data_IF_163370894386
#
_entry.id   IF_163370894386
#
_cell.length_a   1.000
_cell.length_b   1.000
_cell.length_c   1.000
_cell.angle_alpha   90.00
_cell.angle_beta   90.00
_cell.angle_gamma   90.00
#
_symmetry.space_group_name_H-M   'P 1'
#
loop_
_entity.id
_entity.type
_entity.pdbx_description
1 polymer ?
#
# COMPACT_ATOMS: atom_id res chain seq x y z
N UNK A 1 -1.52 -37.79 17.62
CA UNK A 1 -1.86 -37.94 16.26
C UNK A 1 -0.59 -37.85 15.46
N UNK A 2 -0.61 -38.26 14.68
CA UNK A 2 0.61 -38.39 13.49
C UNK A 2 0.57 -37.45 12.56
N UNK A 3 1.64 -36.64 12.20
CA UNK A 3 1.57 -35.80 11.11
C UNK A 3 1.15 -35.94 9.89
N UNK A 4 1.48 -37.19 9.65
CA UNK A 4 0.82 -38.01 8.13
C UNK A 4 -0.62 -37.68 8.01
N UNK A 5 -1.22 -37.90 9.24
CA UNK A 5 -2.89 -37.82 9.42
C UNK A 5 -3.08 -36.48 8.88
N UNK A 6 -2.60 -35.41 9.80
CA UNK A 6 -3.07 -34.28 9.36
C UNK A 6 -2.39 -33.60 7.92
N UNK A 7 -1.47 -34.20 7.36
CA UNK A 7 -1.16 -33.51 5.93
C UNK A 7 -2.33 -34.31 5.34
N UNK A 8 -2.83 -35.26 5.55
CA UNK A 8 -3.61 -36.03 4.61
C UNK A 8 -5.49 -35.44 4.87
N UNK A 9 -5.56 -34.55 6.34
CA UNK A 9 -6.46 -34.28 6.27
C UNK A 9 -6.56 -32.97 5.67
N UNK A 10 -5.57 -32.07 5.43
CA UNK A 10 -4.92 -30.91 4.54
C UNK A 10 -5.45 -30.84 2.96
N UNK A 11 -5.12 -32.47 2.07
CA UNK A 11 -5.17 -32.73 1.28
C UNK A 11 -6.30 -32.66 0.84
N UNK A 12 -7.30 -33.22 1.48
CA UNK A 12 -8.90 -33.53 1.39
C UNK A 12 -9.53 -32.33 1.46
N UNK A 13 -9.44 -31.45 2.36
CA UNK A 13 -10.17 -30.56 2.80
C UNK A 13 -9.13 -29.57 1.91
N UNK A 14 -8.19 -29.37 1.27
CA UNK A 14 -8.01 -28.48 -0.05
C UNK A 14 -9.11 -29.23 -1.62
N UNK A 15 -9.16 -30.30 -2.03
CA UNK A 15 -9.99 -31.01 -2.66
C UNK A 15 -11.52 -30.52 -2.84
N UNK A 16 -12.01 -30.30 -1.46
CA UNK A 16 -13.18 -29.71 -1.12
C UNK A 16 -13.40 -28.69 -1.73
N UNK A 17 -12.23 -27.66 -0.57
CA UNK A 17 -12.46 -26.19 -1.26
C UNK A 17 -12.28 -25.97 -2.69
N UNK A 18 -11.52 -26.69 -3.36
CA UNK A 18 -11.39 -26.71 -4.66
C UNK A 18 -12.74 -26.92 -5.29
N UNK A 19 -13.51 -28.10 -5.49
CA UNK A 19 -14.91 -28.44 -5.74
C UNK A 19 -15.96 -27.64 -5.32
N UNK A 20 -16.26 -27.12 -4.35
CA UNK A 20 -17.40 -26.39 -4.10
C UNK A 20 -17.36 -25.05 -4.52
N UNK A 21 -16.47 -24.37 -5.11
CA UNK A 21 -16.50 -23.51 -6.44
C UNK A 21 -16.96 -22.11 -5.84
N UNK A 22 -17.33 -21.75 -4.67
CA UNK A 22 -17.51 -20.63 -3.86
C UNK A 22 -16.10 -19.55 -3.17
N UNK A 23 -15.40 -19.80 -3.26
CA UNK A 23 -14.42 -18.98 -3.11
C UNK A 23 -13.27 -18.59 -3.77
N UNK A 24 -13.15 -17.25 -3.70
CA UNK A 24 -11.64 -16.31 -4.29
C UNK A 24 -10.99 -17.46 -4.54
N UNK A 25 -9.87 -17.15 -5.66
CA UNK A 25 -8.60 -17.80 -5.87
C UNK A 25 -7.29 -17.57 -4.30
N UNK A 26 -7.68 -16.20 -3.92
CA UNK A 26 -6.93 -15.36 -3.03
C UNK A 26 -7.07 -16.70 -1.43
N UNK A 27 -8.72 -16.40 -1.31
CA UNK A 27 -9.12 -17.02 0.04
C UNK A 27 -8.74 -18.92 -0.21
N UNK A 28 -8.38 -19.42 -1.36
CA UNK A 28 -8.04 -20.67 -1.52
C UNK A 28 -6.47 -20.95 -0.78
N UNK A 29 -5.89 -19.74 -1.49
CA UNK A 29 -4.10 -20.37 -1.40
C UNK A 29 -4.36 -19.24 0.11
N UNK A 30 -4.77 -18.81 0.62
CA UNK A 30 -4.56 -17.93 2.06
C UNK A 30 -5.14 -19.27 2.69
N UNK A 31 -5.97 -19.79 2.86
CA UNK A 31 -6.40 -21.16 3.82
C UNK A 31 -5.70 -21.88 3.51
N UNK A 32 -4.97 -22.36 2.23
CA UNK A 32 -4.00 -23.30 2.43
C UNK A 32 -2.82 -23.02 3.50
N UNK A 33 -2.16 -22.07 3.06
CA UNK A 33 -0.76 -21.20 4.09
C UNK A 33 -1.85 -21.09 5.61
N UNK A 34 -2.59 -20.65 5.50
CA UNK A 34 -2.67 -19.96 7.35
C UNK A 34 -2.77 -21.54 7.60
N UNK A 35 -3.17 -22.97 7.37
CA UNK A 35 -3.61 -24.09 7.81
C UNK A 35 -1.75 -25.03 8.01
N UNK A 36 -1.05 -24.70 7.03
CA UNK A 36 0.21 -25.48 6.71
C UNK A 36 1.18 -24.35 7.80
N UNK A 37 0.87 -23.17 7.62
CA UNK A 37 1.61 -22.30 9.06
C UNK A 37 1.30 -23.02 10.50
N UNK A 38 -0.14 -22.89 10.53
CA UNK A 38 -0.56 -24.21 11.72
C UNK A 38 -0.45 -25.29 12.08
N UNK A 39 0.32 -26.15 10.84
CA UNK A 39 0.73 -27.50 10.73
C UNK A 39 2.36 -27.40 11.21
N UNK A 40 3.17 -26.00 10.54
CA UNK A 40 3.99 -25.98 10.78
C UNK A 40 4.85 -25.51 12.59
N UNK A 41 3.79 -25.20 12.93
CA UNK A 41 3.68 -24.32 14.24
C UNK A 41 3.79 -25.69 15.49
N UNK A 42 3.13 -26.72 14.93
CA UNK A 42 3.32 -27.98 16.27
C UNK A 42 4.85 -28.57 16.40
N UNK A 43 5.11 -29.24 17.34
CA UNK A 43 6.16 -30.09 17.56
C UNK A 43 6.36 -30.67 16.72
N UNK A 44 5.63 -31.37 16.15
CA UNK A 44 5.56 -32.44 15.44
C UNK A 44 5.98 -32.18 13.91
N UNK A 45 5.30 -31.06 13.62
CA UNK A 45 5.58 -30.65 12.04
C UNK A 45 6.87 -29.56 12.21
N UNK A 46 7.17 -28.76 13.18
CA UNK A 46 8.69 -28.54 13.41
C UNK A 46 9.78 -29.27 13.17
N UNK A 47 9.38 -30.43 14.16
CA UNK A 47 10.28 -31.64 14.18
C UNK A 47 10.31 -32.67 12.95
N UNK A 48 9.26 -32.99 12.20
CA UNK A 48 9.16 -32.74 10.69
C UNK A 48 10.06 -32.23 9.57
N UNK A 49 9.79 -30.41 9.66
CA UNK A 49 10.59 -29.90 8.79
C UNK A 49 11.93 -29.85 9.15
N UNK A 50 12.54 -29.96 10.05
CA UNK A 50 14.08 -30.14 10.41
C UNK A 50 14.69 -31.49 9.61
N UNK A 51 13.91 -32.25 10.02
CA UNK A 51 14.19 -33.18 9.41
C UNK A 51 13.87 -33.25 8.10
N UNK A 52 12.97 -32.93 7.42
CA UNK A 52 13.08 -33.38 6.07
C UNK A 52 14.27 -32.11 5.14
N UNK A 53 14.31 -30.98 5.84
CA UNK A 53 15.76 -30.50 5.28
C UNK A 53 17.11 -30.81 5.28
N UNK A 54 17.35 -31.85 6.49
CA UNK A 54 18.34 -32.82 6.64
C UNK A 54 17.97 -33.63 5.47
N UNK A 55 16.85 -34.24 5.58
CA UNK A 55 16.57 -35.46 4.34
C UNK A 55 16.72 -34.80 2.73
N UNK A 56 16.64 -33.60 2.57
CA UNK A 56 17.13 -32.71 1.46
C UNK A 56 18.54 -32.79 1.19
N UNK A 57 19.13 -32.68 2.17
CA UNK A 57 20.64 -32.15 1.83
C UNK A 57 21.63 -33.83 2.00
N UNK A 58 22.01 -34.19 0.98
CA UNK A 58 22.67 -35.36 0.91
C UNK A 58 24.44 -35.38 1.55
N UNK A 59 24.74 -33.83 2.06
CA UNK A 59 25.98 -34.19 2.65
C UNK A 59 25.81 -34.17 4.31
N UNK A 60 24.45 -33.30 4.36
CA UNK A 60 24.24 -33.68 6.07
C UNK A 60 23.66 -35.41 6.92
N UNK A 61 22.66 -35.99 5.52
CA UNK A 61 23.04 -37.42 5.41
C UNK A 61 23.68 -37.97 5.48
N UNK A 62 24.75 -37.72 5.45
CA UNK A 62 26.29 -39.01 5.03
C UNK A 62 26.75 -38.29 6.22
N UNK A 63 27.02 -37.00 6.88
CA UNK A 63 27.38 -37.12 8.46
C UNK A 63 26.71 -37.67 8.96
N UNK A 64 25.22 -37.16 9.47
CA UNK A 64 24.46 -38.27 10.35
C UNK A 64 24.82 -39.08 10.72
N UNK A 65 25.05 -40.31 9.10
CA UNK A 65 24.96 -41.31 8.78
C UNK A 65 26.38 -42.02 9.76
N UNK A 66 27.77 -40.90 9.33
CA UNK A 66 29.11 -41.68 9.77
C UNK A 66 29.23 -41.23 11.27
N UNK A 67 28.26 -40.26 11.75
CA UNK A 67 28.13 -39.75 13.30
C UNK A 67 27.41 -41.38 14.28
N UNK A 68 26.24 -41.79 13.61
CA UNK A 68 25.59 -42.47 14.10
C UNK A 68 26.53 -43.82 13.96
N UNK A 69 27.03 -44.01 13.03
CA UNK A 69 27.85 -45.18 12.89
C UNK A 69 29.65 -44.77 13.60
N UNK A 70 29.92 -43.30 14.03
CA UNK A 70 31.25 -43.95 14.98
C UNK A 70 30.16 -44.00 16.27
N UNK A 71 29.15 -43.77 16.71
CA UNK A 71 28.64 -43.89 17.75
C UNK A 71 28.52 -45.57 18.45
N UNK A 72 27.97 -46.21 17.13
CA UNK A 72 28.05 -47.54 17.19
C UNK A 72 29.16 -48.41 17.19
N UNK A 73 30.29 -47.85 17.05
CA UNK A 73 31.46 -48.32 17.31
C UNK A 73 32.73 -48.51 18.33
N UNK A 74 31.79 -47.42 19.24
CA UNK A 74 32.22 -47.21 20.83
C UNK A 74 31.82 -48.34 21.91
N UNK A 75 32.24 -48.99 22.83
CA UNK A 75 32.13 -49.70 23.42
C UNK A 75 31.15 -49.48 24.40
N UNK A 76 30.11 -48.36 24.45
CA UNK A 76 29.04 -47.84 24.97
C UNK A 76 27.55 -48.47 23.76
N UNK A 77 27.86 -49.02 22.87
CA UNK A 77 27.38 -49.95 22.01
C UNK A 77 27.04 -51.27 22.81
N UNK A 78 28.09 -51.74 22.94
CA UNK A 78 27.41 -52.75 24.11
C UNK A 78 26.50 -53.07 24.95
N UNK A 79 25.90 -51.62 25.37
CA UNK A 79 24.70 -51.69 26.26
C UNK A 79 23.49 -51.64 25.47
N UNK A 80 23.55 -51.70 24.01
CA UNK A 80 22.24 -51.44 22.83
C UNK A 80 22.26 -53.39 22.52
N UNK A 81 20.47 -53.55 22.42
CA UNK A 81 20.42 -55.00 21.92
C UNK A 81 21.10 -55.18 20.55
N UNK A 82 21.19 -56.37 20.28
CA UNK A 82 20.76 -56.49 18.48
C UNK A 82 20.40 -55.98 17.84
N UNK A 83 19.05 -55.79 18.10
CA UNK A 83 17.88 -54.92 17.21
C UNK A 83 17.84 -53.49 16.88
N UNK A 84 18.44 -53.12 18.38
CA UNK A 84 18.64 -51.41 18.26
C UNK A 84 19.77 -51.22 17.73
N UNK A 85 20.97 -51.92 17.61
CA UNK A 85 21.62 -51.29 16.39
C UNK A 85 21.13 -51.97 15.13
N UNK A 86 21.19 -52.69 14.91
CA UNK A 86 20.07 -52.97 13.41
C UNK A 86 19.38 -51.66 13.05
N UNK A 87 18.34 -51.68 14.07
CA UNK A 87 17.70 -50.15 13.51
C UNK A 87 18.19 -48.57 13.54
N UNK A 88 19.71 -48.65 14.64
CA UNK A 88 20.32 -47.23 14.11
C UNK A 88 21.13 -47.46 13.06
N UNK A 89 21.52 -48.42 12.65
CA UNK A 89 22.37 -48.51 11.43
C UNK A 89 21.59 -48.30 10.36
N UNK A 90 20.56 -48.50 10.18
CA UNK A 90 19.06 -49.06 9.35
C UNK A 90 18.37 -47.27 9.52
N UNK A 91 18.80 -46.44 10.37
CA UNK A 91 17.57 -45.69 10.69
C UNK A 91 17.32 -44.26 9.38
N UNK A 92 18.19 -44.11 9.04
CA UNK A 92 17.94 -43.13 7.77
C UNK A 92 17.73 -43.72 6.34
N UNK A 93 17.87 -45.06 6.35
CA UNK A 93 16.98 -45.90 5.45
C UNK A 93 15.32 -45.94 5.33
N UNK A 94 14.87 -46.64 6.88
CA UNK A 94 13.49 -46.81 7.24
C UNK A 94 13.04 -45.12 7.26
N UNK A 95 13.65 -44.15 7.97
CA UNK A 95 13.15 -42.54 8.11
C UNK A 95 13.43 -42.05 6.88
N UNK A 96 14.04 -42.17 5.53
CA UNK A 96 13.61 -41.86 4.00
C UNK A 96 12.35 -42.73 3.34
N UNK A 97 12.50 -43.48 4.14
CA UNK A 97 11.16 -45.15 3.05
C UNK A 97 9.96 -44.46 3.42
N UNK A 98 9.52 -43.80 5.17
CA UNK A 98 8.65 -43.44 5.68
C UNK A 98 8.09 -41.68 5.14
N UNK A 99 9.36 -41.16 5.06
CA UNK A 99 9.09 -39.74 4.50
C UNK A 99 8.57 -39.54 3.23
N UNK A 100 8.83 -40.63 2.48
CA UNK A 100 8.55 -40.61 0.81
C UNK A 100 6.96 -40.87 0.76
N UNK A 101 6.06 -41.29 1.56
CA UNK A 101 4.59 -41.06 1.63
C UNK A 101 4.44 -39.61 1.64
N UNK A 102 4.94 -39.03 2.43
CA UNK A 102 4.54 -37.70 3.07
C UNK A 102 5.17 -36.87 1.79
N UNK A 103 6.25 -37.09 1.17
CA UNK A 103 6.10 -36.27 -0.38
C UNK A 103 5.42 -35.93 -1.31
N UNK A 104 5.23 -37.21 -0.95
CA UNK A 104 4.37 -37.74 -2.63
C UNK A 104 3.39 -36.80 -2.27
N UNK A 105 2.17 -36.95 -0.68
CA UNK A 105 0.84 -36.36 -0.51
C UNK A 105 1.49 -34.57 -1.04
N UNK A 106 2.44 -34.35 -0.11
CA UNK A 106 3.13 -32.49 -0.61
C UNK A 106 2.94 -32.37 -1.93
N UNK A 107 3.78 -33.24 -2.61
CA UNK A 107 3.94 -32.64 -4.13
C UNK A 107 2.50 -32.90 -5.20
N UNK A 108 1.50 -33.84 -4.46
CA UNK A 108 0.65 -33.69 -5.34
C UNK A 108 -0.30 -32.92 -4.89
N UNK A 109 -0.14 -32.12 -3.39
CA UNK A 109 -1.21 -30.76 -3.05
C UNK A 109 -0.51 -29.56 -3.72
N UNK A 110 0.86 -29.23 -4.08
CA UNK A 110 1.59 -27.98 -4.62
C UNK A 110 1.35 -28.42 -6.04
N UNK A 111 1.33 -29.61 -6.81
CA UNK A 111 0.31 -29.68 -8.30
C UNK A 111 -0.61 -29.04 -8.42
N UNK A 112 -1.45 -29.77 -7.49
CA UNK A 112 -3.04 -29.35 -7.40
C UNK A 112 -3.52 -27.93 -7.29
N UNK A 113 -2.21 -27.35 -6.75
CA UNK A 113 -2.82 -25.51 -6.27
C UNK A 113 -1.67 -24.89 -7.44
N UNK A 114 -1.05 -25.10 -8.23
CA UNK A 114 -0.15 -24.30 -9.44
C UNK A 114 -1.42 -25.16 -10.58
N UNK A 115 -1.75 -26.17 -10.47
CA UNK A 115 -2.63 -26.41 -11.71
C UNK A 115 -3.95 -25.23 -11.66
N UNK A 116 -4.62 -24.86 -10.26
CA UNK A 116 -5.71 -24.38 -10.01
C UNK A 116 -5.32 -22.76 -9.95
N UNK A 117 -4.42 -22.21 -9.75
CA UNK A 117 -3.37 -21.05 -10.39
C UNK A 117 -3.16 -20.75 -11.92
N UNK A 118 -3.16 -21.60 -12.32
CA UNK A 118 -2.84 -21.93 -13.67
C UNK A 118 -4.29 -21.72 -14.27
N UNK A 119 -4.93 -22.66 -14.14
CA UNK A 119 -6.75 -23.21 -14.52
C UNK A 119 -7.37 -21.43 -15.04
N UNK A 120 -7.45 -20.85 -13.79
CA UNK A 120 -8.46 -19.75 -14.30
C UNK A 120 -8.05 -18.57 -14.53
N UNK A 121 -6.36 -18.48 -14.83
CA UNK A 121 -5.63 -16.92 -15.76
C UNK A 121 -6.32 -17.66 -17.21
N UNK A 122 -6.85 -18.55 -17.66
CA UNK A 122 -7.73 -19.23 -18.71
C UNK A 122 -9.32 -18.79 -18.62
N UNK A 123 -9.39 -19.09 -17.73
CA UNK A 123 -11.16 -18.30 -17.02
C UNK A 123 -11.01 -16.54 -17.05
N UNK A 124 -10.46 -15.97 -16.07
CA UNK A 124 -10.18 -14.81 -16.55
C UNK A 124 -9.92 -14.16 -17.75
N UNK A 125 -9.49 -14.89 -18.58
CA UNK A 125 -8.84 -14.29 -20.17
C UNK A 125 -9.88 -14.56 -20.73
N UNK A 126 -10.58 -15.46 -20.89
CA UNK A 126 -11.97 -15.84 -21.61
C UNK A 126 -13.01 -14.90 -20.84
N UNK A 127 -13.06 -14.58 -19.82
CA UNK A 127 -13.98 -13.31 -19.05
C UNK A 127 -14.09 -11.89 -20.02
N UNK A 128 -12.48 -12.08 -19.67
CA UNK A 128 -12.23 -10.13 -20.15
C UNK A 128 -12.17 -10.39 -22.10
N UNK A 129 -11.89 -11.38 -22.92
CA UNK A 129 -12.46 -11.90 -24.19
C UNK A 129 -13.98 -11.84 -24.55
N UNK A 130 -14.75 -11.93 -23.60
CA UNK A 130 -16.16 -12.05 -23.74
C UNK A 130 -16.40 -10.52 -23.20
N UNK A 131 -16.01 -10.19 -22.57
CA UNK A 131 -16.18 -8.47 -22.12
C UNK A 131 -16.01 -7.73 -23.40
N UNK A 132 -14.51 -7.70 -23.87
CA UNK A 132 -14.10 -6.75 -25.32
C UNK A 132 -14.96 -7.37 -26.50
N UNK A 133 -15.20 -8.75 -26.61
CA UNK A 133 -16.16 -8.85 -27.73
C UNK A 133 -17.82 -8.32 -27.36
N UNK A 134 -18.18 -7.65 -25.65
CA UNK A 134 -19.12 -7.29 -26.04
C UNK A 134 -19.38 -5.48 -26.34
N UNK A 135 -17.77 -5.50 -26.38
CA UNK A 135 -17.88 -3.98 -26.43
C UNK A 135 -17.64 -3.63 -28.00
N UNK A 136 -17.00 -4.72 -28.57
CA UNK A 136 -17.00 -4.21 -30.17
C UNK A 136 -18.36 -4.29 -30.71
N UNK A 137 -19.42 -5.44 -30.04
CA UNK A 137 -20.25 -5.14 -30.78
C UNK A 137 -21.24 -3.97 -30.65
N UNK A 138 -21.27 -3.04 -29.42
CA UNK A 138 -21.56 -2.52 -28.95
C UNK A 138 -20.86 -1.31 -29.79
N UNK A 139 -19.77 -0.80 -29.96
CA UNK A 139 -18.98 -0.46 -30.95
C UNK A 139 -19.57 0.00 -31.91
N UNK A 140 -19.89 -1.26 -33.05
CA UNK A 140 -20.42 -1.51 -34.44
C UNK A 140 -22.00 -0.97 -34.32
N UNK A 141 -22.71 -1.22 -33.50
CA UNK A 141 -24.13 -0.95 -33.73
C UNK A 141 -23.75 0.78 -33.95
N UNK A 142 -23.39 1.21 -32.58
CA UNK A 142 -23.23 3.00 -32.30
C UNK A 142 -22.85 2.84 -33.98
N UNK A 143 -21.42 2.84 -34.59
CA UNK A 143 -21.42 2.80 -35.86
C UNK A 143 -22.24 3.00 -36.95
N UNK A 144 -23.19 1.94 -36.94
CA UNK A 144 -24.06 1.97 -38.23
C UNK A 144 -25.31 2.28 -37.88
N UNK A 145 -25.37 3.07 -36.17
CA UNK A 145 -26.70 3.83 -36.09
C UNK A 145 -26.10 5.48 -36.22
N UNK A 146 -25.00 5.63 -36.96
CA UNK A 146 -24.61 6.91 -37.56
C UNK A 146 -24.30 7.75 -36.67
N UNK A 147 -23.82 7.47 -35.46
CA UNK A 147 -23.21 8.49 -34.61
C UNK A 147 -21.84 8.94 -34.61
N UNK A 148 -21.65 9.86 -34.83
CA UNK A 148 -20.21 10.50 -34.98
C UNK A 148 -19.50 10.05 -33.55
N UNK A 149 -18.13 9.88 -33.98
CA UNK A 149 -17.12 9.09 -33.50
C UNK A 149 -16.51 10.64 -32.98
N UNK A 150 -16.87 11.85 -33.19
CA UNK A 150 -16.23 12.95 -32.32
C UNK A 150 -17.86 13.84 -31.59
N UNK A 151 -18.73 12.61 -31.04
CA UNK A 151 -19.76 13.27 -30.65
C UNK A 151 -19.11 13.17 -28.48
N UNK A 152 -18.70 14.74 -28.01
CA UNK A 152 -18.70 14.55 -26.91
C UNK A 152 -19.19 14.17 -25.92
N UNK A 153 -18.76 13.29 -25.18
CA UNK A 153 -19.26 12.48 -24.03
C UNK A 153 -19.27 13.45 -22.83
N UNK A 154 -20.14 13.37 -21.78
CA UNK A 154 -20.22 13.71 -20.73
C UNK A 154 -19.11 12.62 -19.58
N UNK A 155 -18.57 11.70 -20.39
CA UNK A 155 -17.36 10.70 -19.60
C UNK A 155 -16.10 11.14 -19.64
N UNK A 156 -15.62 11.40 -18.67
CA UNK A 156 -13.93 12.16 -17.85
C UNK A 156 -13.13 10.72 -17.72
N UNK A 157 -12.72 10.06 -18.84
CA UNK A 157 -11.63 9.23 -18.38
C UNK A 157 -10.38 9.88 -18.01
N UNK A 158 -9.65 9.42 -16.51
CA UNK A 158 -8.48 9.78 -16.10
C UNK A 158 -7.23 9.11 -16.84
N UNK A 159 -7.24 9.45 -18.01
CA UNK A 159 -5.57 8.90 -18.91
C UNK A 159 -4.69 9.37 -18.53
N UNK A 160 -3.70 8.37 -17.85
CA UNK A 160 -2.33 9.09 -17.62
C UNK A 160 -1.45 7.78 -17.25
N UNK A 161 -0.04 7.97 -17.37
CA UNK A 161 0.59 6.59 -16.83
C UNK A 161 0.06 5.99 -15.30
N UNK A 162 -0.02 5.35 -15.07
CA UNK A 162 -0.73 4.08 -13.72
C UNK A 162 0.60 3.47 -13.42
N UNK A 163 1.01 4.32 -12.33
CA UNK A 163 2.08 4.06 -11.46
C UNK A 163 1.28 3.17 -10.72
N UNK A 164 1.31 1.58 -10.78
CA UNK A 164 1.14 0.85 -9.52
C UNK A 164 2.68 0.48 -8.78
N UNK A 165 2.50 1.05 -7.31
CA UNK A 165 3.60 0.55 -6.87
C UNK A 165 3.11 -0.43 -5.87
N UNK A 166 3.81 -1.26 -5.22
CA UNK A 166 3.35 -2.59 -4.32
C UNK A 166 3.47 -1.72 -2.90
N UNK A 167 3.34 -2.09 -1.94
CA UNK A 167 3.95 -1.82 -0.49
C UNK A 167 5.25 -2.29 -0.55
N UNK A 168 5.46 -3.42 -0.99
CA UNK A 168 6.76 -4.49 -0.98
C UNK A 168 7.59 -3.58 -1.72
N UNK A 169 7.48 -2.94 -2.83
CA UNK A 169 8.71 -1.77 -3.61
C UNK A 169 9.21 -0.62 -2.80
N UNK A 170 8.09 -0.41 -1.36
CA UNK A 170 8.99 0.63 -0.31
C UNK A 170 10.05 -0.06 0.16
N UNK A 171 11.29 0.68 -0.42
CA UNK A 171 12.49 0.61 -0.20
C UNK A 171 12.78 2.01 1.31
N UNK A 172 13.21 1.39 2.46
CA UNK A 172 13.83 2.57 3.16
C UNK A 172 14.88 3.10 2.26
N UNK A 173 14.48 4.62 2.79
CA UNK A 173 15.72 5.29 2.24
C UNK A 173 16.69 5.66 3.11
N UNK A 174 17.76 4.83 2.65
CA UNK A 174 19.04 4.97 3.32
C UNK A 174 19.32 6.66 3.60
N UNK A 175 19.79 7.24 4.37
CA UNK A 175 20.30 8.52 4.37
C UNK A 175 21.65 8.45 3.97
N UNK A 176 21.69 9.66 2.78
CA UNK A 176 23.20 9.70 2.10
C UNK A 176 24.07 10.67 2.69
N UNK A 177 23.82 11.29 4.35
CA UNK A 177 24.28 11.99 5.10
C UNK A 177 24.30 11.47 6.36
N UNK A 178 25.45 11.51 7.11
CA UNK A 178 25.40 11.65 8.64
C UNK A 178 24.55 12.59 9.26
N UNK A 179 23.28 12.88 8.76
CA UNK A 179 22.37 13.65 9.70
C UNK A 179 22.67 13.60 11.06
N UNK A 180 23.35 14.89 11.52
CA UNK A 180 23.63 15.32 12.97
C UNK A 180 22.57 15.38 13.85
N UNK A 181 22.16 14.82 14.68
CA UNK A 181 20.61 14.22 15.21
C UNK A 181 20.89 14.80 16.72
N UNK A 182 22.12 15.14 17.04
CA UNK A 182 22.33 15.79 18.37
C UNK A 182 21.34 17.46 18.43
N UNK A 183 20.56 16.92 19.61
CA UNK A 183 19.28 18.23 19.57
C UNK A 183 18.20 18.35 18.76
N UNK A 184 17.98 16.81 17.79
CA UNK A 184 16.65 17.03 17.38
C UNK A 184 15.59 16.60 18.07
N UNK A 185 14.83 17.31 18.72
CA UNK A 185 13.55 16.42 19.48
C UNK A 185 12.06 16.37 18.20
N UNK A 186 11.67 14.77 18.93
CA UNK A 186 11.28 14.36 18.04
C UNK A 186 9.67 15.13 18.22
N UNK A 187 9.19 15.68 17.10
CA UNK A 187 7.95 16.56 17.34
C UNK A 187 6.82 15.90 16.48
N UNK A 188 5.55 15.20 17.34
CA UNK A 188 5.07 14.29 16.55
C UNK A 188 4.23 15.46 15.47
N UNK A 189 3.97 14.73 14.49
CA UNK A 189 2.99 15.49 13.41
C UNK A 189 1.35 16.22 13.84
N UNK A 190 1.82 17.75 14.18
CA UNK A 190 0.68 18.57 14.66
C UNK A 190 0.11 19.07 13.33
N UNK A 191 -1.32 19.36 13.35
CA UNK A 191 -2.34 20.03 12.63
C UNK A 191 -1.85 21.48 12.46
N UNK A 192 -0.83 22.39 13.53
CA UNK A 192 -0.64 23.59 13.35
C UNK A 192 0.54 24.11 12.83
N UNK A 193 0.38 24.82 11.78
CA UNK A 193 1.68 25.31 10.92
C UNK A 193 2.81 25.74 11.46
N UNK A 194 3.81 25.33 11.53
CA UNK A 194 5.05 25.89 12.37
C UNK A 194 5.71 27.54 11.63
N UNK A 195 5.29 28.59 12.83
CA UNK A 195 5.83 29.68 12.35
C UNK A 195 7.15 29.96 11.32
N UNK A 196 7.96 29.04 11.89
CA UNK A 196 8.70 29.03 10.63
C UNK A 196 8.85 28.38 9.20
N UNK A 197 7.81 27.63 9.45
CA UNK A 197 7.33 27.32 7.58
C UNK A 197 6.39 28.73 7.58
N UNK A 198 5.66 29.07 7.79
CA UNK A 198 4.88 30.60 7.72
C UNK A 198 5.96 31.04 7.08
N UNK A 199 7.04 32.00 8.09
CA UNK A 199 8.08 32.49 7.56
C UNK A 199 8.74 32.02 6.52
N UNK A 200 8.84 31.13 6.13
CA UNK A 200 9.72 30.71 4.62
C UNK A 200 8.58 30.78 3.53
N UNK A 201 7.79 31.14 3.25
CA UNK A 201 6.67 31.80 2.41
C UNK A 201 6.73 33.06 2.34
N UNK A 202 7.62 33.83 2.47
CA UNK A 202 7.79 35.28 2.79
C UNK A 202 8.25 35.75 1.23
N UNK A 203 7.78 34.78 -0.16
CA UNK A 203 7.94 35.11 -1.40
C UNK A 203 6.83 35.73 -2.16
N UNK A 204 5.80 36.54 -1.34
CA UNK A 204 4.40 36.72 -2.01
C UNK A 204 4.87 38.14 -1.72
N UNK A 205 4.63 38.53 -3.03
CA UNK A 205 4.57 40.11 -3.05
C UNK A 205 3.09 40.79 -2.14
N UNK A 206 3.15 40.59 -1.17
CA UNK A 206 1.95 40.98 -0.14
C UNK A 206 1.29 42.20 -0.86
N UNK A 207 2.17 43.52 -1.14
CA UNK A 207 1.88 44.42 -1.79
C UNK A 207 1.07 44.66 -2.79
N UNK A 208 1.20 43.15 -4.00
CA UNK A 208 0.75 43.40 -4.80
C UNK A 208 -0.76 42.64 -4.63
N UNK A 209 -1.03 41.94 -3.74
CA UNK A 209 -2.20 41.52 -3.09
C UNK A 209 -2.76 42.70 -2.56
N UNK A 210 -2.17 43.41 -1.59
CA UNK A 210 -2.91 44.07 -0.97
C UNK A 210 -3.56 45.55 -1.92
N UNK A 211 -2.69 45.54 -3.26
CA UNK A 211 -3.75 46.47 -4.06
C UNK A 211 -4.72 46.30 -4.69
N UNK A 212 -5.06 45.08 -5.31
CA UNK A 212 -6.16 44.14 -5.85
C UNK A 212 -6.97 43.89 -4.78
N UNK A 213 -7.02 43.74 -3.63
CA UNK A 213 -7.65 43.63 -2.42
C UNK A 213 -8.70 45.23 -2.59
N UNK A 214 -7.63 46.15 -2.39
CA UNK A 214 -8.01 47.63 -2.56
C UNK A 214 -8.74 47.93 -3.29
N UNK A 215 -8.66 47.57 -4.55
CA UNK A 215 -9.42 48.33 -5.63
C UNK A 215 -10.68 47.37 -6.16
N UNK A 216 -10.60 45.83 -5.57
CA UNK A 216 -12.02 44.64 -5.36
C UNK A 216 -13.08 45.97 -4.51
N UNK A 217 -12.38 46.28 -3.57
CA UNK A 217 -13.37 46.39 -2.29
C UNK A 217 -13.81 47.95 -2.35
N UNK A 218 -13.15 48.62 -3.20
CA UNK A 218 -13.63 49.92 -4.19
C UNK A 218 -14.32 49.92 -4.92
N UNK A 219 -14.34 49.23 -5.79
CA UNK A 219 -15.78 48.66 -7.09
C UNK A 219 -16.66 48.02 -6.26
N UNK A 220 -16.62 47.09 -5.37
CA UNK A 220 -17.64 46.13 -4.89
C UNK A 220 -18.38 46.43 -3.62
N UNK A 221 -17.60 47.10 -3.00
CA UNK A 221 -18.15 47.61 -1.48
C UNK A 221 -17.45 46.31 -0.54
N UNK A 222 -17.58 46.18 0.77
CA UNK A 222 -17.52 45.29 1.62
C UNK A 222 -17.29 44.07 1.39
N UNK A 223 -16.02 42.81 1.60
CA UNK A 223 -16.46 41.62 1.27
C UNK A 223 -15.49 40.97 2.06
N UNK A 224 -15.85 39.15 2.24
CA UNK A 224 -14.87 38.46 2.68
C UNK A 224 -14.15 38.12 1.57
N UNK A 225 -13.27 37.26 2.16
CA UNK A 225 -11.85 36.54 1.70
C UNK A 225 -12.52 35.69 0.69
N UNK A 226 -13.12 35.02 0.74
CA UNK A 226 -13.74 34.02 0.16
C UNK A 226 -14.75 34.87 -1.02
N UNK A 227 -15.29 36.27 -0.83
CA UNK A 227 -16.00 36.69 -1.87
C UNK A 227 -15.17 37.69 -2.95
N UNK A 228 -13.54 37.73 -2.10
CA UNK A 228 -12.55 38.60 -3.19
C UNK A 228 -12.05 37.14 -3.96
N UNK A 229 -12.04 36.34 -3.49
CA UNK A 229 -11.72 34.86 -4.46
C UNK A 229 -12.29 35.01 -5.11
N UNK A 230 -13.67 34.69 -5.20
CA UNK A 230 -14.72 35.25 -6.35
C UNK A 230 -14.78 36.26 -7.55
N UNK A 231 -14.19 37.26 -7.20
CA UNK A 231 -13.52 38.26 -8.37
C UNK A 231 -12.21 38.00 -8.93
N UNK A 232 -11.37 38.04 -7.82
CA UNK A 232 -9.79 37.37 -8.33
C UNK A 232 -9.28 35.90 -7.75
N UNK A 233 -9.55 34.87 -8.42
CA UNK A 233 -9.03 33.74 -8.22
C UNK A 233 -7.57 33.24 -8.00
N UNK A 234 -7.24 32.52 -6.70
CA UNK A 234 -5.88 32.37 -6.54
C UNK A 234 -5.48 31.73 -8.00
N UNK A 235 -3.84 32.14 -7.98
CA UNK A 235 -2.78 31.67 -9.30
C UNK A 235 -1.66 31.02 -8.46
N UNK A 236 -1.20 31.48 -7.76
CA UNK A 236 -0.33 31.39 -7.34
C UNK A 236 0.25 30.31 -6.08
N UNK A 237 -1.18 29.45 -5.76
CA UNK A 237 -1.08 28.55 -4.89
C UNK A 237 -1.04 29.24 -3.30
N UNK A 238 -0.94 28.19 -2.10
CA UNK A 238 -1.28 28.28 -0.74
C UNK A 238 -0.27 29.98 -0.47
N UNK A 239 0.51 30.43 -1.02
CA UNK A 239 1.16 31.60 -1.04
C UNK A 239 0.69 32.75 -0.71
N UNK A 240 -0.03 32.84 -1.88
CA UNK A 240 -1.10 33.75 -2.19
C UNK A 240 -1.99 33.75 -0.94
N UNK A 241 -2.70 32.70 -0.83
CA UNK A 241 -3.71 32.32 0.05
C UNK A 241 -4.08 33.59 1.43
N UNK A 242 -2.50 32.92 2.00
CA UNK A 242 -1.56 33.22 3.35
C UNK A 242 -1.79 34.99 3.01
N UNK A 243 -1.23 35.81 2.05
CA UNK A 243 -1.68 37.00 1.81
C UNK A 243 -2.60 37.93 2.09
N UNK A 244 -3.46 37.10 1.67
CA UNK A 244 -4.87 37.70 1.99
C UNK A 244 -5.22 38.10 3.32
N UNK A 245 -5.06 36.58 3.71
CA UNK A 245 -5.08 36.67 5.44
C UNK A 245 -4.56 37.54 6.13
N UNK A 246 -3.15 37.89 5.82
CA UNK A 246 -2.12 38.80 6.09
C UNK A 246 -2.50 39.94 6.31
N UNK A 247 -2.94 40.30 5.14
CA UNK A 247 -3.61 41.63 4.38
C UNK A 247 -4.52 41.80 5.57
N UNK A 248 -5.95 41.18 4.97
CA UNK A 248 -6.99 40.81 6.25
C UNK A 248 -6.85 41.27 7.79
N UNK A 249 -5.54 40.98 8.48
CA UNK A 249 -4.43 41.32 9.68
C UNK A 249 -4.44 42.49 9.83
N UNK A 250 -3.34 42.95 8.57
CA UNK A 250 -3.04 44.60 9.04
C UNK A 250 -3.68 45.46 8.77
N UNK A 251 -4.59 45.62 7.98
CA UNK A 251 -5.58 46.59 8.22
C UNK A 251 -6.42 46.38 9.22
N UNK A 252 -6.70 45.62 10.37
CA UNK A 252 -7.27 45.36 11.42
C UNK A 252 -8.52 44.96 10.78
N UNK A 253 -9.17 44.29 9.95
CA UNK A 253 -10.28 44.06 9.49
C UNK A 253 -10.92 42.76 10.86
N UNK A 254 -12.67 43.01 10.95
CA UNK A 254 -13.27 42.67 11.73
C UNK A 254 -12.78 40.58 11.65
N UNK A 255 -12.75 40.21 12.07
CA UNK A 255 -12.85 38.96 12.37
C UNK A 255 -14.52 38.28 12.65
N UNK A 256 -15.15 37.79 12.15
CA UNK A 256 -16.55 37.06 12.32
C UNK A 256 -15.98 35.19 12.98
N UNK A 257 -17.45 35.17 13.53
CA UNK A 257 -17.09 33.83 13.92
C UNK A 257 -17.31 32.24 14.02
N UNK A 258 -17.34 33.20 12.37
CA UNK A 258 -17.03 32.01 11.14
C UNK A 258 -15.68 31.64 10.26
N UNK A 259 -15.87 30.68 10.22
CA UNK A 259 -14.91 30.42 9.44
C UNK A 259 -15.43 29.65 7.75
N UNK A 260 -14.36 29.99 6.86
CA UNK A 260 -14.61 30.12 4.97
C UNK A 260 -14.31 29.49 4.48
N UNK A 261 -14.58 28.31 3.50
CA UNK A 261 -14.22 27.27 2.60
C UNK A 261 -13.57 27.89 1.51
N UNK A 262 -12.20 27.88 0.84
CA UNK A 262 -11.67 28.56 -0.21
C UNK A 262 -11.35 26.97 -1.23
N UNK A 263 -11.88 27.14 -1.96
CA UNK A 263 -10.69 26.32 -2.94
C UNK A 263 -9.93 27.15 -4.10
N UNK A 264 -8.63 26.43 -4.39
CA UNK A 264 -7.95 27.04 -5.05
C UNK A 264 -6.73 26.37 -5.74
N UNK A 265 -6.09 26.20 -6.58
CA UNK A 265 -5.49 25.81 -7.31
C UNK A 265 -3.78 26.02 -7.30
N UNK A 266 -3.27 24.73 -6.92
CA UNK A 266 -1.23 25.48 -6.59
C UNK A 266 -0.61 25.27 -8.65
N UNK A 267 0.32 25.90 -7.95
CA UNK A 267 1.57 25.95 -9.03
C UNK A 267 1.57 24.60 -10.05
N UNK A 268 1.46 23.62 -9.46
CA UNK A 268 1.34 22.25 -10.02
C UNK A 268 -0.07 21.49 -10.36
N UNK A 269 -0.86 22.54 -10.38
CA UNK A 269 -2.04 22.10 -10.81
C UNK A 269 -2.86 21.01 -9.84
N UNK A 270 -2.82 20.89 -8.84
CA UNK A 270 -3.41 20.04 -7.43
C UNK A 270 -4.53 21.29 -7.32
N UNK A 271 -5.56 20.67 -7.18
CA UNK A 271 -6.52 20.97 -6.42
C UNK A 271 -6.64 21.31 -5.19
N UNK A 272 -6.47 22.28 -4.03
CA UNK A 272 -6.27 22.20 -2.79
C UNK A 272 -7.37 22.93 -2.10
N UNK A 273 -8.09 22.96 -1.07
CA UNK A 273 -9.38 23.36 -0.37
C UNK A 273 -8.69 23.66 1.30
N UNK A 274 -8.74 24.75 1.41
CA UNK A 274 -8.66 25.69 3.04
C UNK A 274 -9.90 25.72 3.46
N UNK A 275 -9.54 26.04 4.84
CA UNK A 275 -10.33 26.83 5.65
C UNK A 275 -9.70 28.09 6.47
N UNK A 276 -10.39 29.16 6.23
CA UNK A 276 -9.88 30.76 6.99
C UNK A 276 -10.72 31.14 7.73
N UNK A 277 -10.37 31.71 8.74
CA UNK A 277 -11.49 32.44 9.63
C UNK A 277 -11.61 33.68 8.54
N UNK A 278 -13.23 33.69 9.09
CA UNK A 278 -14.38 35.07 8.06
C UNK A 278 -13.46 36.56 8.46
N UNK A 279 -13.32 37.09 7.69
CA UNK A 279 -12.39 38.30 7.79
C UNK A 279 -13.48 39.82 7.11
N UNK A 280 -14.04 40.40 7.55
CA UNK A 280 -14.61 41.54 6.88
C UNK A 280 -14.01 42.70 6.63
N UNK A 281 -13.85 42.90 5.14
CA UNK A 281 -12.73 43.76 4.33
C UNK A 281 -13.68 44.81 4.17
N UNK A 282 -13.13 45.79 3.83
CA UNK A 282 -13.84 47.53 3.55
C UNK A 282 -12.53 48.41 3.06
N UNK A 283 -12.63 49.07 1.87
CA UNK A 283 -12.03 50.10 1.46
C UNK A 283 -11.81 50.87 2.35
N UNK A 284 -12.32 51.60 3.00
CA UNK A 284 -12.15 52.32 4.39
C UNK A 284 -10.97 52.12 5.46
N UNK A 285 -10.79 50.83 5.48
CA UNK A 285 -9.47 50.24 6.48
C UNK A 285 -8.42 50.20 5.91
N UNK A 286 -8.03 50.48 4.84
CA UNK A 286 -7.07 50.76 4.36
C UNK A 286 -6.04 52.08 4.17
N UNK A 287 -5.11 52.39 5.19
CA UNK A 287 -4.41 53.65 4.99
C UNK A 287 -4.13 54.01 3.34
N UNK A 288 -4.39 55.46 4.01
CA UNK A 288 -3.81 56.66 2.95
C UNK A 288 -2.95 56.31 2.24
N UNK A 289 -1.47 56.19 2.59
CA UNK A 289 -0.28 55.15 1.95
C UNK A 289 -0.21 53.97 2.31
N UNK A 290 -0.01 53.34 1.39
CA UNK A 290 0.07 51.76 1.00
C UNK A 290 1.76 51.12 1.79
N UNK A 291 2.91 52.16 1.82
CA UNK A 291 3.76 51.90 2.45
C UNK A 291 3.79 51.89 3.88
N UNK A 292 2.56 52.20 4.61
CA UNK A 292 2.55 52.46 6.42
C UNK A 292 1.62 50.52 6.53
N UNK A 293 1.46 50.15 5.75
CA UNK A 293 0.85 48.21 5.90
C UNK A 293 1.69 47.50 6.82
N UNK A 294 2.02 47.34 7.78
CA UNK A 294 2.85 46.35 8.38
C UNK A 294 2.36 44.80 7.70
N UNK A 295 3.24 44.70 7.00
CA UNK A 295 2.44 43.26 5.90
C UNK A 295 3.48 42.00 6.46
#
# INVERSE_FOLDING_TARGET
>A
PSAVYAIRQLDKALRIQLIEGGATRGEVLLSVMEKEALLSSTDAGSAFESFFQLLCDQNRQTELRDQLHGILNQPIAEQLSQAQRQFLAHLMRELGRESDRVFQVRRRTEESLRAYVESGAASENRAVDQLLSRLEKVAVALRDGGVNLRTETLLSLSVGPLEIASPETMRLRSPDEKLDTRGVLARENTREPSKQILESLETVRVREVAEKVYQALAANGPMTIAGLLRHYPINAGLEELVAYVRVAKSVNAAQLDDVERVQFTDKNGAKLQATVPTFMLSAELFPTNRDELVL
#
